data_IF_050395725256
#
_entry.id   IF_050395725256
#
_cell.length_a   1.000
_cell.length_b   1.000
_cell.length_c   1.000
_cell.angle_alpha   90.00
_cell.angle_beta   90.00
_cell.angle_gamma   90.00
#
_symmetry.space_group_name_H-M   'P 1'
#
loop_
_entity.id
_entity.type
_entity.pdbx_description
1 polymer ?
#
# COMPACT_ATOMS: atom_id res chain seq x y z
N UNK A 1 -17.92 17.13 2.30
CA UNK A 1 -17.82 15.92 1.51
C UNK A 1 -17.48 14.80 2.38
N UNK A 2 -18.43 14.12 2.52
CA UNK A 2 -17.87 13.33 3.85
C UNK A 2 -16.90 11.86 3.74
N UNK A 3 -16.15 11.69 4.80
CA UNK A 3 -14.97 11.04 4.87
C UNK A 3 -15.15 9.08 3.97
N UNK A 4 -15.81 9.11 3.18
CA UNK A 4 -16.07 7.98 2.50
C UNK A 4 -14.87 7.41 1.96
N UNK A 5 -13.50 7.71 2.32
CA UNK A 5 -12.37 7.09 1.79
C UNK A 5 -11.00 7.07 2.81
N UNK A 6 -11.69 7.44 3.77
CA UNK A 6 -10.33 7.74 4.80
C UNK A 6 -9.72 6.49 5.26
N UNK A 7 -10.31 5.31 5.22
CA UNK A 7 -9.87 4.14 5.20
C UNK A 7 -8.82 3.54 4.29
N UNK A 8 -9.23 3.82 2.69
CA UNK A 8 -9.00 3.66 1.72
C UNK A 8 -7.22 4.29 1.42
N UNK A 9 -7.68 5.85 1.99
CA UNK A 9 -6.53 6.61 2.09
C UNK A 9 -5.21 5.97 3.37
N UNK A 10 -6.03 5.93 4.02
CA UNK A 10 -4.89 5.44 5.11
C UNK A 10 -4.24 4.38 4.79
N UNK A 11 -4.37 3.25 4.40
CA UNK A 11 -4.05 1.67 3.91
C UNK A 11 -3.55 1.66 2.82
N UNK A 12 -3.61 2.71 2.00
CA UNK A 12 -2.66 3.59 1.03
C UNK A 12 -1.42 3.99 1.25
N UNK A 13 -1.50 4.91 2.31
CA UNK A 13 0.12 5.55 2.73
C UNK A 13 0.52 4.81 3.47
N UNK A 14 0.19 3.63 4.01
CA UNK A 14 0.72 2.49 4.83
C UNK A 14 1.62 1.46 4.20
N UNK A 15 0.36 0.77 3.04
CA UNK A 15 1.14 0.34 1.69
C UNK A 15 2.36 0.47 1.40
N UNK A 16 2.24 2.22 1.13
CA UNK A 16 3.58 2.89 0.45
C UNK A 16 4.62 2.97 1.27
N UNK A 17 4.72 3.37 2.37
CA UNK A 17 5.80 3.26 2.78
C UNK A 17 6.54 1.65 3.58
N UNK A 18 5.78 1.01 4.14
CA UNK A 18 6.23 -0.40 3.64
C UNK A 18 6.79 -1.24 2.54
N UNK A 19 5.86 -1.07 1.30
CA UNK A 19 6.26 -1.44 0.72
C UNK A 19 7.54 -0.68 -0.38
N UNK A 20 7.93 0.64 0.22
CA UNK A 20 8.87 1.13 -0.15
C UNK A 20 10.33 0.70 0.94
N UNK A 21 9.26 0.62 2.21
CA UNK A 21 10.77 0.03 3.39
C UNK A 21 11.34 -1.54 2.84
N UNK A 22 10.63 -2.44 2.65
CA UNK A 22 11.04 -3.63 1.78
C UNK A 22 11.73 -3.92 0.71
N UNK A 23 11.42 -2.69 -0.23
CA UNK A 23 11.98 -2.34 -1.31
C UNK A 23 13.48 -1.90 -0.82
N UNK A 24 13.88 -1.19 -0.15
CA UNK A 24 15.05 -0.67 0.27
C UNK A 24 16.27 -1.66 1.10
N UNK A 25 15.09 -2.58 1.92
CA UNK A 25 15.77 -3.72 2.12
C UNK A 25 16.08 -4.73 1.53
N UNK A 26 15.73 -4.80 0.58
CA UNK A 26 15.58 -6.22 -0.70
C UNK A 26 16.66 -5.91 -1.65
N UNK A 27 17.29 -4.66 -1.90
CA UNK A 27 18.05 -4.00 -2.30
C UNK A 27 19.13 -3.62 -1.92
N UNK A 28 19.52 -3.53 -0.34
CA UNK A 28 20.35 -3.76 0.36
C UNK A 28 21.27 -5.36 0.35
N UNK A 29 19.77 -5.80 0.41
CA UNK A 29 19.98 -7.85 0.40
C UNK A 29 20.60 -8.31 -1.00
N UNK A 30 20.23 -7.99 -1.86
CA UNK A 30 20.15 -8.49 -3.11
C UNK A 30 21.08 -7.94 -4.05
N UNK A 31 21.43 -6.68 -3.81
CA UNK A 31 22.61 -5.86 -4.33
C UNK A 31 21.94 -5.40 -5.87
N UNK A 32 20.52 -6.02 -6.26
CA UNK A 32 20.27 -5.75 -7.22
C UNK A 32 19.59 -4.57 -7.72
N UNK A 33 19.37 -3.73 -8.96
CA UNK A 33 19.69 -2.36 -9.64
C UNK A 33 18.67 -1.47 -8.84
N UNK A 34 19.16 -0.83 -8.24
CA UNK A 34 18.38 0.09 -7.10
C UNK A 34 17.21 0.21 -7.56
N UNK A 35 16.68 1.54 -8.90
CA UNK A 35 15.86 1.70 -9.33
C UNK A 35 14.58 1.05 -9.93
N UNK A 36 15.19 -0.43 -9.71
CA UNK A 36 13.97 -1.47 -10.27
C UNK A 36 13.59 -2.02 -9.24
N UNK A 37 14.40 -2.24 -8.17
CA UNK A 37 13.43 -2.80 -6.80
C UNK A 37 13.05 -2.28 -6.09
N UNK A 38 13.00 -0.99 -5.57
CA UNK A 38 12.61 0.15 -4.63
C UNK A 38 11.33 0.25 -5.79
N UNK A 39 11.09 0.96 -7.03
CA UNK A 39 9.97 1.36 -7.76
C UNK A 39 8.82 -0.09 -7.72
N UNK A 40 9.49 -0.97 -8.01
CA UNK A 40 8.19 -2.26 -8.12
C UNK A 40 7.86 -2.81 -6.46
N UNK A 41 8.86 -2.89 -5.87
CA UNK A 41 8.24 -3.00 -4.31
C UNK A 41 7.38 -1.82 -3.43
N UNK A 42 7.58 -1.01 -4.05
CA UNK A 42 6.45 0.67 -3.94
C UNK A 42 5.08 0.46 -4.33
N UNK A 43 5.22 0.21 -5.72
CA UNK A 43 3.94 -0.30 -6.62
C UNK A 43 3.56 -1.42 -6.08
N UNK A 44 3.92 -2.29 -5.69
CA UNK A 44 3.13 -3.47 -5.18
C UNK A 44 3.06 -3.36 -3.85
N UNK A 45 3.74 -2.81 -2.95
CA UNK A 45 3.08 -2.36 -1.64
C UNK A 45 1.79 -1.15 -1.62
N UNK A 46 1.76 -0.14 -2.71
CA UNK A 46 0.24 0.19 -2.91
C UNK A 46 -0.54 -0.94 -3.31
N UNK A 47 -0.30 -1.14 -4.42
CA UNK A 47 -1.71 -2.49 -4.52
C UNK A 47 -2.00 -2.91 -4.10
N UNK A 48 -1.25 -3.67 -3.06
CA UNK A 48 -1.72 -4.74 -1.87
C UNK A 48 -2.76 -3.58 -0.93
N UNK A 49 -1.82 -2.48 -0.56
CA UNK A 49 -2.28 -1.21 0.70
C UNK A 49 -3.74 -0.39 -0.04
N UNK A 50 -3.69 -0.43 -1.70
CA UNK A 50 -5.36 -0.22 -2.13
C UNK A 50 -6.34 -1.86 -1.99
N UNK A 51 -5.66 -2.47 -2.16
CA UNK A 51 -6.76 -3.87 -1.93
C UNK A 51 -7.17 -4.49 -0.56
N UNK A 52 -6.43 -4.08 0.18
CA UNK A 52 -6.82 -4.42 1.73
C UNK A 52 -7.90 -2.91 2.04
N UNK A 53 -7.10 -1.96 1.86
CA UNK A 53 -7.94 -0.98 2.23
C UNK A 53 -9.71 -0.47 1.62
N UNK A 54 -9.54 -1.02 0.12
CA UNK A 54 -10.81 -0.83 -0.11
C UNK A 54 -11.43 -2.41 -0.04
N UNK A 55 -11.35 -3.24 0.42
CA UNK A 55 -12.07 -4.38 1.43
C UNK A 55 -12.65 -3.46 2.48
N UNK A 56 -11.45 -2.99 3.67
CA UNK A 56 -12.28 -2.69 4.45
C UNK A 56 -12.92 -1.60 4.47
N UNK A 57 -13.19 -0.85 3.01
CA UNK A 57 -14.01 0.28 2.97
C UNK A 57 -15.42 -0.23 2.44
N UNK A 58 -15.60 -1.23 1.64
CA UNK A 58 -16.23 -1.65 1.33
C UNK A 58 -16.90 -2.36 2.17
N UNK A 59 -16.64 -3.47 3.52
CA UNK A 59 -16.68 -3.75 4.20
C UNK A 59 -17.53 -2.84 5.42
N UNK A 60 -16.84 -1.57 5.70
CA UNK A 60 -17.45 -0.69 6.35
C UNK A 60 -18.38 -0.10 5.89
N UNK A 61 -18.64 0.38 4.71
CA UNK A 61 -19.71 0.33 4.16
C UNK A 61 -21.03 -0.12 3.62
N UNK A 62 -20.83 -1.62 4.00
CA UNK A 62 -21.54 -2.51 4.04
C UNK A 62 -22.59 -2.62 5.12
N UNK A 63 -21.85 -2.68 6.55
CA UNK A 63 -22.33 -2.55 7.85
C UNK A 63 -23.22 -1.15 7.96
N UNK A 64 -22.84 -0.33 7.42
CA UNK A 64 -24.04 1.18 7.42
C UNK A 64 -24.96 1.13 6.68
N UNK A 65 -25.57 -0.40 5.89
CA UNK A 65 -27.10 -0.19 5.18
C UNK A 65 -27.64 -1.38 5.89
#
# INVERSE_FOLDING_TARGET
MRNEHKYLTIFLIIGFITGTLVGILLWMYLRFNSGFSIGISAGFGMLIGILIGSIIDYEAKKESR
#
